data_IF_518509679454
#
_entry.id   IF_518509679454
#
_cell.length_a   1.000
_cell.length_b   1.000
_cell.length_c   1.000
_cell.angle_alpha   90.00
_cell.angle_beta   90.00
_cell.angle_gamma   90.00
#
_symmetry.space_group_name_H-M   'P 1'
#
loop_
_entity.id
_entity.type
_entity.pdbx_description
1 polymer ?
#
# COMPACT_ATOMS: atom_id res chain seq x y z
N UNK A 1 14.29 7.10 16.96
CA UNK A 1 12.91 6.42 16.87
C UNK A 1 13.00 5.51 15.81
N UNK A 2 13.19 4.17 15.84
CA UNK A 2 13.55 3.19 15.18
C UNK A 2 12.21 2.68 14.88
N UNK A 3 11.63 2.08 13.51
CA UNK A 3 10.46 1.55 13.34
C UNK A 3 10.17 0.73 14.23
N UNK A 4 9.41 0.75 15.05
CA UNK A 4 8.45 -0.61 15.97
C UNK A 4 7.47 -1.12 14.80
N UNK A 5 8.10 -2.45 14.77
CA UNK A 5 7.85 -3.32 13.67
C UNK A 5 6.46 -3.20 12.82
N UNK A 6 6.32 -1.97 12.25
CA UNK A 6 5.07 -1.56 11.43
C UNK A 6 5.03 -2.59 10.06
N UNK A 7 4.20 -2.88 9.78
CA UNK A 7 3.42 -3.82 8.77
C UNK A 7 2.80 -3.09 7.58
N UNK A 8 3.19 -3.69 6.33
CA UNK A 8 2.36 -3.13 5.13
C UNK A 8 1.32 -4.29 4.75
N UNK A 9 0.16 -4.10 4.87
CA UNK A 9 -0.77 -4.89 4.46
C UNK A 9 -0.92 -4.16 3.16
N UNK A 10 -1.34 -5.68 2.27
CA UNK A 10 -1.64 -5.22 1.05
C UNK A 10 -2.65 -6.43 0.25
N UNK A 11 -3.95 -5.36 -0.27
CA UNK A 11 -5.19 -6.57 -0.87
C UNK A 11 -5.37 -5.88 -2.09
N UNK A 12 -4.88 -7.06 -3.10
CA UNK A 12 -4.56 -6.33 -4.46
C UNK A 12 -5.49 -8.05 -5.48
N UNK A 13 -6.08 -7.20 -6.35
CA UNK A 13 -7.30 -7.75 -7.23
C UNK A 13 -7.45 -7.53 -8.59
N UNK A 14 -8.13 -7.66 -9.38
CA UNK A 14 -8.22 -7.23 -10.87
C UNK A 14 -8.81 -5.74 -11.04
N UNK A 15 -9.60 -5.28 -9.93
CA UNK A 15 -9.83 -4.37 -10.29
C UNK A 15 -9.54 -3.17 -9.23
N UNK A 16 -8.76 -3.41 -8.09
CA UNK A 16 -8.50 -2.43 -7.63
C UNK A 16 -7.01 -3.10 -6.96
N UNK A 17 -6.83 -2.25 -6.07
CA UNK A 17 -5.23 -2.46 -4.99
C UNK A 17 -5.52 -1.72 -3.83
N UNK A 18 -6.07 -2.14 -2.62
CA UNK A 18 -5.92 -1.43 -1.01
C UNK A 18 -4.65 -1.42 -0.70
N UNK A 19 -4.09 -0.74 0.24
CA UNK A 19 -2.68 -0.81 1.04
C UNK A 19 -3.20 0.46 2.21
N UNK A 20 -2.47 -0.99 3.63
CA UNK A 20 -2.73 -0.07 5.14
C UNK A 20 -1.35 0.09 6.01
N UNK A 21 -0.82 0.86 5.88
CA UNK A 21 0.35 1.24 6.77
C UNK A 21 0.16 0.84 8.52
N UNK A 22 0.33 -0.27 9.13
CA UNK A 22 -0.19 -0.18 10.23
C UNK A 22 1.14 -0.61 11.30
N UNK A 23 0.81 0.28 12.40
CA UNK A 23 2.15 0.04 13.20
C UNK A 23 1.85 -1.15 14.41
N UNK A 24 2.66 -1.23 14.86
CA UNK A 24 2.80 -2.61 16.16
C UNK A 24 1.55 -2.98 16.93
N UNK A 25 1.08 -1.92 17.65
CA UNK A 25 -0.14 -1.94 17.93
C UNK A 25 -1.58 -2.38 17.46
N UNK A 26 -1.24 -2.39 16.03
CA UNK A 26 -2.54 -2.75 15.17
C UNK A 26 -3.16 -1.35 14.96
N UNK A 27 -2.67 -0.26 14.80
CA UNK A 27 -3.00 0.94 14.49
C UNK A 27 -3.04 0.85 13.31
N UNK A 28 -3.80 1.08 12.41
CA UNK A 28 -3.58 1.86 11.16
C UNK A 28 -3.40 3.44 11.06
N UNK A 29 -2.45 3.61 10.39
CA UNK A 29 -1.50 4.69 10.44
C UNK A 29 -1.98 5.58 9.15
N UNK A 30 -1.95 4.97 8.35
CA UNK A 30 -2.24 5.51 6.51
C UNK A 30 -3.05 4.09 5.65
N UNK A 31 -3.58 4.42 4.70
CA UNK A 31 -4.79 3.95 3.56
C UNK A 31 -4.14 4.43 1.92
N UNK A 32 -4.25 3.47 1.38
CA UNK A 32 -3.88 3.36 -0.08
C UNK A 32 -4.82 3.17 -0.85
N UNK A 33 -5.32 3.16 -2.24
CA UNK A 33 -6.01 2.71 -3.04
C UNK A 33 -5.38 3.00 -4.29
N UNK A 34 -5.35 2.21 -5.25
CA UNK A 34 -4.95 2.34 -6.60
C UNK A 34 -5.84 1.55 -7.67
N UNK A 35 -5.41 0.79 -9.14
CA UNK A 35 -6.08 0.04 -9.82
C UNK A 35 -5.81 -1.17 -9.87
N UNK A 36 -6.12 -2.18 -10.64
CA UNK A 36 -6.08 -3.36 -10.30
C UNK A 36 -4.41 -3.98 -10.92
N UNK A 37 -4.09 -4.98 -9.78
CA UNK A 37 -2.72 -5.51 -9.71
C UNK A 37 -2.77 -6.90 -11.21
N UNK A 38 -2.64 -6.66 -12.44
CA UNK A 38 -2.98 -7.65 -13.57
C UNK A 38 -1.45 -8.01 -13.94
N UNK A 39 -0.63 -8.50 -13.68
CA UNK A 39 1.29 -8.70 -14.47
C UNK A 39 0.81 -9.91 -15.69
N UNK A 40 -0.50 -10.69 -15.63
CA UNK A 40 -0.32 -11.35 -16.94
C UNK A 40 -1.06 -10.36 -18.06
N UNK A 41 -1.82 -9.15 -17.51
CA UNK A 41 -2.16 -8.21 -18.87
C UNK A 41 -1.80 -7.02 -19.43
N UNK A 42 -0.44 -6.67 -18.54
CA UNK A 42 -0.21 -5.00 -17.96
C UNK A 42 1.83 -5.53 -18.35
N UNK A 43 2.24 -6.66 -17.98
CA UNK A 43 3.25 -7.19 -17.70
C UNK A 43 3.83 -6.81 -16.03
N UNK A 44 4.66 -7.27 -15.45
CA UNK A 44 5.19 -7.31 -14.13
C UNK A 44 5.28 -5.81 -13.71
N UNK A 45 6.36 -4.84 -14.31
CA UNK A 45 6.98 -3.46 -14.02
C UNK A 45 5.71 -2.82 -14.12
N UNK A 46 4.62 -2.64 -14.93
CA UNK A 46 3.50 -1.71 -14.96
C UNK A 46 2.37 -2.50 -13.69
N UNK A 47 2.46 -3.79 -13.73
CA UNK A 47 1.69 -3.84 -12.46
C UNK A 47 2.26 -3.71 -11.16
N UNK A 48 3.45 -3.66 -10.75
CA UNK A 48 4.23 -3.39 -9.34
C UNK A 48 4.22 -1.85 -9.30
N UNK A 49 4.11 -1.05 -10.13
CA UNK A 49 3.60 0.75 -10.26
C UNK A 49 2.51 0.59 -9.94
N UNK A 50 1.13 0.35 -10.27
CA UNK A 50 -0.19 -0.11 -9.51
C UNK A 50 0.06 -0.53 -7.61
N UNK A 51 0.98 -1.19 -7.34
CA UNK A 51 1.17 -1.22 -5.86
C UNK A 51 1.74 -0.65 -5.21
N UNK A 52 3.09 0.30 -6.07
CA UNK A 52 4.23 1.25 -5.42
C UNK A 52 2.66 2.18 -5.39
N UNK A 53 2.17 2.67 -6.26
CA UNK A 53 0.97 4.11 -6.25
C UNK A 53 0.09 3.91 -5.22
N UNK A 54 -0.56 2.56 -4.90
CA UNK A 54 -0.55 2.72 -3.68
C UNK A 54 -0.21 2.60 -2.15
N UNK A 55 0.70 2.01 -2.52
CA UNK A 55 2.24 2.07 -0.91
C UNK A 55 2.37 4.11 -0.73
N UNK A 56 2.53 4.41 -1.96
CA UNK A 56 2.70 5.95 -1.93
C UNK A 56 1.75 6.68 -1.08
N UNK A 57 0.41 6.80 -1.69
CA UNK A 57 -0.55 6.76 -0.76
C UNK A 57 -0.79 6.84 0.74
N UNK A 58 -0.95 5.91 0.92
CA UNK A 58 -1.16 4.87 2.00
C UNK A 58 0.42 5.77 3.27
N UNK A 59 1.62 6.00 2.58
CA UNK A 59 2.64 6.38 3.52
C UNK A 59 2.43 7.95 3.61
N UNK A 60 1.85 8.28 2.59
CA UNK A 60 1.80 10.07 2.54
C UNK A 60 1.10 10.11 4.12
N UNK A 61 -0.34 9.28 3.83
CA UNK A 61 -1.27 9.78 4.63
C UNK A 61 -1.06 9.79 5.77
N UNK A 62 0.10 7.97 6.01
CA UNK A 62 0.95 7.75 7.77
C UNK A 62 1.61 9.13 8.06
N UNK A 63 2.07 9.18 7.38
CA UNK A 63 3.32 10.54 7.49
C UNK A 63 2.67 12.08 7.69
N UNK A 64 1.53 12.30 7.10
CA UNK A 64 0.80 13.24 7.51
C UNK A 64 -0.01 13.59 9.30
N UNK A 65 -0.34 11.84 9.44
CA UNK A 65 -1.00 11.60 10.52
C UNK A 65 -0.53 11.96 11.74
N UNK A 66 0.78 12.17 12.11
CA UNK A 66 1.82 12.80 13.14
C UNK A 66 0.88 13.73 14.44
#
# INVERSE_FOLDING_TARGET
MGLTAGVLAIDAGNSKTDVAVIAADGTVLGRGRSGGFQPPVVGVEAAVDVLAAAVGVAVAEAAGAR
#
